data_IF_990395436447
#
_entry.id   IF_990395436447
#
_cell.length_a   1.000
_cell.length_b   1.000
_cell.length_c   1.000
_cell.angle_alpha   90.00
_cell.angle_beta   90.00
_cell.angle_gamma   90.00
#
_symmetry.space_group_name_H-M   'P 1'
#
loop_
_entity.id
_entity.type
_entity.pdbx_description
1 polymer ?
#
# COMPACT_ATOMS: atom_id res chain seq x y z
N UNK A 1 -43.81 26.36 -53.44
CA UNK A 1 -42.92 27.20 -54.53
C UNK A 1 -41.78 27.04 -54.80
N UNK A 2 -41.56 26.76 -55.82
CA UNK A 2 -40.37 26.31 -56.70
C UNK A 2 -39.84 27.91 -57.09
N UNK A 3 -38.87 28.38 -57.61
CA UNK A 3 -37.83 27.47 -58.31
C UNK A 3 -36.36 28.18 -57.75
N UNK A 4 -35.02 27.73 -58.27
CA UNK A 4 -33.85 27.30 -58.79
C UNK A 4 -33.95 28.75 -59.89
N UNK A 5 -33.03 28.50 -60.67
CA UNK A 5 -32.02 28.32 -61.51
C UNK A 5 -30.51 28.93 -61.22
N UNK A 6 -29.24 28.05 -61.56
CA UNK A 6 -28.59 27.29 -62.83
C UNK A 6 -27.82 28.62 -63.21
N UNK A 7 -26.33 28.69 -62.96
CA UNK A 7 -25.08 28.45 -64.53
C UNK A 7 -24.46 29.23 -64.85
N UNK A 8 -22.81 29.17 -64.76
CA UNK A 8 -21.87 27.81 -65.71
C UNK A 8 -20.60 28.97 -65.84
N UNK A 9 -19.84 27.78 -65.85
CA UNK A 9 -18.41 27.92 -66.42
C UNK A 9 -18.40 27.84 -67.87
N UNK A 10 -17.17 27.87 -68.68
CA UNK A 10 -16.12 27.85 -68.18
C UNK A 10 -15.24 28.50 -69.78
N UNK A 11 -14.25 27.86 -70.78
CA UNK A 11 -12.77 28.08 -70.63
C UNK A 11 -12.65 28.92 -72.45
N UNK A 12 -11.63 28.48 -72.97
CA UNK A 12 -10.47 27.51 -72.29
C UNK A 12 -8.97 28.09 -73.77
N UNK A 13 -8.39 27.77 -74.24
CA UNK A 13 -7.22 27.83 -75.07
C UNK A 13 -5.38 28.21 -74.49
N UNK A 14 -4.58 27.42 -74.42
CA UNK A 14 -3.86 26.48 -75.86
C UNK A 14 -2.95 27.59 -77.02
N UNK A 15 -1.83 27.32 -77.10
CA UNK A 15 -1.21 27.00 -78.27
C UNK A 15 0.38 26.76 -77.86
N UNK A 16 1.22 26.12 -78.05
CA UNK A 16 2.23 25.29 -78.57
C UNK A 16 3.46 26.05 -79.45
N UNK A 17 4.25 26.07 -79.39
CA UNK A 17 5.17 25.57 -80.59
C UNK A 17 7.06 25.87 -80.05
N UNK A 18 7.73 24.64 -80.17
CA UNK A 18 8.70 25.05 -79.99
C UNK A 18 9.66 24.98 -81.33
N UNK A 19 11.04 25.05 -81.77
CA UNK A 19 11.93 24.46 -81.12
C UNK A 19 13.37 25.74 -81.82
N UNK A 20 14.47 25.76 -80.91
CA UNK A 20 15.45 26.00 -81.97
C UNK A 20 16.93 26.16 -80.73
N UNK A 21 17.93 24.87 -81.08
CA UNK A 21 18.65 24.83 -80.60
C UNK A 21 20.36 25.14 -81.01
N UNK A 22 21.68 25.50 -80.65
CA UNK A 22 22.27 26.47 -80.05
C UNK A 22 23.36 27.18 -80.88
N UNK A 23 24.39 27.65 -80.09
CA UNK A 23 25.68 26.90 -79.73
C UNK A 23 26.46 28.15 -79.48
N UNK A 24 27.44 27.37 -78.32
CA UNK A 24 28.96 27.31 -78.06
C UNK A 24 29.42 28.64 -76.52
N UNK A 25 29.93 27.83 -75.63
CA UNK A 25 31.25 28.28 -75.22
C UNK A 25 32.04 29.92 -74.55
N UNK A 26 31.73 29.89 -73.30
CA UNK A 26 32.96 30.70 -73.07
C UNK A 26 33.28 30.49 -71.68
N UNK A 27 34.15 29.86 -71.15
CA UNK A 27 34.52 30.06 -69.84
C UNK A 27 35.09 31.39 -69.20
N UNK A 28 34.50 31.84 -68.24
CA UNK A 28 36.39 32.20 -67.28
C UNK A 28 35.24 33.27 -65.99
N UNK A 29 35.91 32.61 -64.72
CA UNK A 29 36.16 33.54 -63.62
C UNK A 29 35.25 33.52 -62.29
N UNK A 30 35.39 33.07 -61.28
CA UNK A 30 35.44 33.69 -60.07
C UNK A 30 36.08 34.53 -60.19
N UNK A 31 35.62 35.52 -58.85
CA UNK A 31 35.99 35.05 -57.66
C UNK A 31 34.67 35.85 -57.14
N UNK A 32 33.83 35.44 -56.28
CA UNK A 32 32.75 35.61 -54.90
C UNK A 32 33.92 36.01 -53.70
N UNK A 33 33.86 37.40 -52.99
CA UNK A 33 34.64 37.85 -51.76
C UNK A 33 33.38 37.47 -50.91
N UNK A 34 34.31 36.00 -50.37
CA UNK A 34 33.16 35.94 -49.23
C UNK A 34 33.43 37.04 -48.25
N UNK A 35 32.61 37.60 -47.54
CA UNK A 35 32.39 39.10 -47.17
C UNK A 35 32.76 38.31 -45.72
N UNK A 36 33.42 39.07 -44.64
CA UNK A 36 33.86 38.50 -43.48
C UNK A 36 32.22 38.51 -42.80
N UNK A 37 31.42 39.19 -42.98
CA UNK A 37 29.94 39.10 -42.18
C UNK A 37 29.45 37.18 -42.64
N UNK A 38 29.67 36.97 -43.74
CA UNK A 38 29.03 35.45 -44.09
C UNK A 38 29.88 34.27 -43.42
N UNK A 39 31.13 34.61 -43.13
CA UNK A 39 31.53 33.67 -42.24
C UNK A 39 31.27 33.51 -40.68
N UNK A 40 31.25 34.68 -40.30
CA UNK A 40 30.43 34.80 -39.00
C UNK A 40 29.20 34.06 -38.64
N UNK A 41 28.24 34.72 -39.63
CA UNK A 41 26.96 33.93 -39.86
C UNK A 41 26.82 32.51 -39.53
N UNK A 42 27.80 31.55 -40.67
CA UNK A 42 27.76 30.70 -40.57
C UNK A 42 28.86 29.80 -39.41
N UNK A 43 29.40 30.40 -38.58
CA UNK A 43 30.36 30.18 -37.67
C UNK A 43 29.37 29.99 -36.47
N UNK A 44 28.58 30.89 -36.25
CA UNK A 44 27.50 31.14 -35.57
C UNK A 44 26.21 29.88 -35.32
N UNK A 45 26.03 29.62 -36.44
CA UNK A 45 24.96 29.36 -36.80
C UNK A 45 25.27 27.31 -36.58
N UNK A 46 26.70 27.03 -36.96
CA UNK A 46 27.12 25.87 -36.69
C UNK A 46 27.28 25.72 -35.11
N UNK A 47 27.81 26.92 -34.51
CA UNK A 47 27.87 26.81 -33.21
C UNK A 47 26.54 26.56 -31.85
N UNK A 48 25.22 27.14 -32.69
CA UNK A 48 24.17 26.92 -31.69
C UNK A 48 23.65 25.72 -32.41
N UNK A 49 23.88 25.14 -33.51
CA UNK A 49 23.56 23.45 -34.14
C UNK A 49 24.33 22.68 -32.96
N UNK A 50 25.58 22.61 -32.84
CA UNK A 50 26.62 22.21 -32.44
C UNK A 50 26.06 22.04 -30.17
N UNK A 51 25.53 23.47 -30.01
CA UNK A 51 25.20 23.74 -29.01
C UNK A 51 24.19 22.71 -28.75
N UNK A 52 22.90 22.71 -29.74
CA UNK A 52 21.68 21.78 -29.71
C UNK A 52 22.00 20.47 -29.98
N UNK A 53 22.94 19.95 -30.56
CA UNK A 53 23.06 18.70 -30.53
C UNK A 53 23.98 18.19 -29.09
N UNK A 54 24.80 19.16 -28.64
CA UNK A 54 25.27 18.59 -27.59
C UNK A 54 23.85 18.62 -26.16
N UNK A 55 23.07 19.46 -25.99
CA UNK A 55 21.95 19.72 -25.37
C UNK A 55 20.66 18.48 -25.37
N UNK A 56 21.15 17.98 -26.95
CA UNK A 56 20.27 16.74 -26.79
C UNK A 56 20.22 15.44 -26.41
N UNK A 57 22.16 15.12 -26.82
CA UNK A 57 22.65 14.10 -26.36
C UNK A 57 23.25 13.81 -24.80
N UNK A 58 23.24 15.40 -24.46
CA UNK A 58 23.33 15.29 -22.83
C UNK A 58 22.38 15.99 -21.77
N UNK A 59 21.49 16.63 -22.16
CA UNK A 59 20.61 16.78 -21.59
C UNK A 59 19.05 15.98 -21.74
N UNK A 60 18.86 15.86 -22.72
CA UNK A 60 17.69 15.39 -23.31
C UNK A 60 17.69 13.76 -23.43
N UNK A 61 18.66 13.51 -23.96
CA UNK A 61 19.27 11.67 -23.97
C UNK A 61 18.24 11.04 -23.12
N UNK A 62 16.96 10.48 -22.85
CA UNK A 62 16.96 9.44 -21.65
C UNK A 62 18.19 8.55 -21.38
N UNK A 63 18.06 8.62 -19.95
CA UNK A 63 19.32 7.56 -19.86
C UNK A 63 19.49 6.40 -20.52
N UNK A 64 20.32 5.64 -20.99
CA UNK A 64 20.19 4.57 -21.45
C UNK A 64 19.66 3.08 -20.96
N UNK A 65 18.70 2.74 -21.71
CA UNK A 65 18.25 2.03 -20.87
C UNK A 65 19.01 0.52 -20.35
N UNK A 66 20.10 0.83 -20.54
CA UNK A 66 21.28 -0.07 -19.71
C UNK A 66 21.36 0.60 -18.20
N UNK A 67 20.49 0.78 -17.97
CA UNK A 67 20.32 0.06 -16.21
C UNK A 67 20.26 -1.00 -16.31
N UNK A 68 21.40 -1.27 -16.41
CA UNK A 68 21.29 -3.47 -15.42
C UNK A 68 20.83 -2.79 -14.14
N UNK A 69 19.72 -3.12 -14.01
CA UNK A 69 18.74 -3.45 -13.20
C UNK A 69 20.26 -4.02 -11.95
N UNK A 70 20.49 -3.21 -11.02
CA UNK A 70 20.89 -3.75 -9.90
C UNK A 70 20.29 -4.19 -9.05
N UNK A 71 19.66 -4.96 -9.61
CA UNK A 71 19.22 -5.71 -8.47
C UNK A 71 19.80 -5.77 -7.78
N UNK A 72 19.45 -4.74 -6.16
CA UNK A 72 19.64 -4.82 -5.55
C UNK A 72 18.76 -6.06 -4.60
N UNK A 73 19.04 -7.42 -5.22
CA UNK A 73 18.94 -8.53 -4.34
C UNK A 73 20.19 -8.29 -3.38
N UNK A 74 19.97 -7.89 -2.34
CA UNK A 74 20.72 -8.14 -1.38
C UNK A 74 20.29 -9.74 -1.22
N UNK A 75 21.08 -10.54 -1.34
CA UNK A 75 21.26 -12.00 -0.86
C UNK A 75 21.49 -11.65 0.47
N UNK A 76 20.48 -11.37 1.70
CA UNK A 76 20.87 -11.51 2.83
C UNK A 76 20.63 -13.48 2.74
N UNK A 77 21.93 -13.53 3.30
CA UNK A 77 22.70 -14.96 2.95
C UNK A 77 21.54 -15.57 4.52
N UNK A 78 20.72 -15.44 4.66
CA UNK A 78 19.92 -16.32 5.36
C UNK A 78 20.70 -17.14 6.20
N UNK A 79 21.24 -17.84 5.84
CA UNK A 79 22.12 -19.08 6.51
C UNK A 79 22.81 -19.15 7.69
N UNK A 80 23.14 -17.45 8.04
CA UNK A 80 24.06 -17.11 9.61
C UNK A 80 23.12 -16.06 10.77
N UNK A 81 21.92 -15.42 9.88
CA UNK A 81 21.47 -14.94 11.16
C UNK A 81 20.68 -15.62 11.82
N UNK A 82 21.35 -15.66 13.21
CA UNK A 82 20.71 -15.73 14.61
C UNK A 82 18.90 -15.77 14.17
N UNK A 83 18.65 -16.65 14.74
CA UNK A 83 16.66 -16.42 15.19
C UNK A 83 16.71 -15.63 16.02
N UNK A 84 15.52 -14.55 15.98
CA UNK A 84 15.49 -13.43 17.48
C UNK A 84 14.72 -13.95 18.00
N UNK A 85 14.74 -14.15 19.42
CA UNK A 85 14.12 -14.90 20.06
C UNK A 85 12.68 -14.09 20.92
N UNK A 86 11.87 -14.47 21.00
CA UNK A 86 10.64 -13.82 20.95
C UNK A 86 10.00 -14.29 22.34
N UNK A 87 9.98 -14.00 23.91
CA UNK A 87 8.74 -14.31 24.84
C UNK A 87 7.63 -14.08 24.34
N UNK A 88 6.74 -14.66 24.59
CA UNK A 88 5.15 -14.54 24.55
C UNK A 88 4.73 -14.36 25.86
N UNK A 89 3.98 -13.42 25.94
CA UNK A 89 3.50 -13.20 27.05
C UNK A 89 2.52 -13.98 27.94
N UNK A 90 2.34 -14.80 29.02
CA UNK A 90 1.10 -15.37 28.81
C UNK A 90 0.10 -14.34 29.90
N UNK A 91 -0.69 -13.92 29.23
CA UNK A 91 -1.91 -12.89 29.57
C UNK A 91 -3.06 -13.59 30.21
N UNK A 92 -3.62 -12.92 30.91
CA UNK A 92 -4.70 -12.98 32.00
C UNK A 92 -5.89 -13.51 30.57
N UNK A 93 -6.89 -14.29 30.60
CA UNK A 93 -7.67 -14.71 29.73
C UNK A 93 -8.87 -13.67 29.16
N UNK A 94 -8.51 -12.77 29.91
CA UNK A 94 -9.75 -11.53 29.41
C UNK A 94 -8.92 -10.77 28.51
N UNK A 95 -7.23 -10.59 28.01
CA UNK A 95 -7.25 -9.70 26.88
C UNK A 95 -7.12 -10.50 25.54
N UNK A 96 -7.41 -12.02 25.53
CA UNK A 96 -6.82 -12.87 24.36
C UNK A 96 -8.41 -13.73 24.67
N UNK A 97 -8.70 -15.21 24.94
CA UNK A 97 -9.97 -15.84 24.95
C UNK A 97 -11.27 -15.28 25.27
N UNK A 98 -10.88 -14.19 26.47
CA UNK A 98 -11.94 -13.51 27.17
C UNK A 98 -12.62 -12.32 25.84
N UNK A 99 -11.35 -11.85 25.31
CA UNK A 99 -11.82 -10.99 24.24
C UNK A 99 -13.06 -11.55 22.89
N UNK A 100 -12.79 -12.92 22.67
CA UNK A 100 -13.53 -13.49 21.69
C UNK A 100 -14.66 -14.23 22.12
N UNK A 101 -14.56 -14.82 23.28
CA UNK A 101 -16.01 -15.31 24.28
C UNK A 101 -17.00 -13.95 24.66
N UNK A 102 -16.49 -12.72 24.98
CA UNK A 102 -17.14 -11.25 24.92
C UNK A 102 -18.03 -11.06 23.68
N UNK A 103 -17.27 -10.67 22.05
CA UNK A 103 -18.09 -11.16 20.91
C UNK A 103 -18.61 -11.70 20.79
N UNK A 104 -18.43 -13.13 20.84
CA UNK A 104 -19.81 -14.32 20.82
C UNK A 104 -20.77 -13.58 21.83
N UNK A 105 -20.86 -13.82 23.17
CA UNK A 105 -21.65 -13.20 23.69
C UNK A 105 -22.46 -12.21 23.47
N UNK A 106 -21.98 -10.81 23.15
CA UNK A 106 -22.61 -9.79 22.90
C UNK A 106 -23.76 -10.43 21.13
N UNK A 107 -23.72 -11.46 21.02
CA UNK A 107 -24.11 -11.50 19.29
C UNK A 107 -25.06 -12.95 19.60
N UNK A 108 -25.23 -13.37 21.07
CA UNK A 108 -26.02 -13.87 21.44
C UNK A 108 -25.31 -16.18 21.24
N UNK A 109 -24.11 -15.65 21.27
CA UNK A 109 -23.52 -17.13 21.65
C UNK A 109 -23.22 -17.16 23.36
N UNK A 110 -23.22 -18.72 23.34
CA UNK A 110 -23.14 -19.53 24.84
C UNK A 110 -21.91 -18.53 24.85
N UNK A 111 -21.75 -18.75 26.93
CA UNK A 111 -20.23 -18.62 27.40
C UNK A 111 -19.44 -20.31 27.01
N UNK A 112 -18.37 -20.40 27.22
CA UNK A 112 -17.56 -21.34 27.17
C UNK A 112 -16.70 -21.35 28.09
N UNK A 113 -16.45 -22.79 28.52
CA UNK A 113 -15.23 -22.72 29.80
C UNK A 113 -14.01 -23.28 29.14
N UNK A 114 -14.46 -23.88 28.06
CA UNK A 114 -12.94 -24.62 27.41
C UNK A 114 -12.76 -23.55 26.11
N UNK A 115 -11.20 -23.45 26.32
CA UNK A 115 -11.10 -22.15 25.47
C UNK A 115 -10.81 -22.83 23.77
N UNK A 116 -10.29 -24.18 23.78
CA UNK A 116 -10.23 -25.13 22.36
C UNK A 116 -11.65 -24.57 21.87
N UNK A 117 -12.85 -24.31 22.28
CA UNK A 117 -14.41 -23.93 21.45
C UNK A 117 -14.23 -23.11 20.62
N UNK A 118 -13.79 -22.15 21.17
CA UNK A 118 -13.86 -21.12 21.25
C UNK A 118 -13.36 -20.64 19.59
N UNK A 119 -14.26 -19.74 18.97
CA UNK A 119 -13.78 -19.57 17.22
C UNK A 119 -13.02 -17.99 16.92
N UNK A 120 -12.13 -17.68 17.40
CA UNK A 120 -11.56 -16.24 16.68
C UNK A 120 -12.70 -16.02 15.35
N UNK A 121 -13.20 -14.49 15.47
CA UNK A 121 -14.23 -14.23 14.46
C UNK A 121 -13.14 -13.76 13.03
N UNK A 122 -13.41 -14.44 12.56
CA UNK A 122 -12.77 -13.71 11.02
C UNK A 122 -12.93 -12.40 10.46
N UNK A 123 -12.32 -11.39 10.52
CA UNK A 123 -12.58 -10.07 10.29
C UNK A 123 -10.89 -9.88 9.32
N UNK A 124 -11.10 -8.45 8.79
CA UNK A 124 -9.59 -8.07 8.43
C UNK A 124 -8.51 -7.02 8.94
N UNK A 125 -8.99 -7.70 9.94
CA UNK A 125 -7.76 -7.13 11.12
C UNK A 125 -7.22 -8.51 12.00
N UNK A 126 -7.27 -9.39 11.52
CA UNK A 126 -7.28 -11.35 11.95
C UNK A 126 -5.66 -11.06 12.17
N UNK A 127 -4.83 -10.53 12.03
CA UNK A 127 -3.50 -10.46 12.41
C UNK A 127 -2.90 -10.81 13.66
N UNK A 128 -3.56 -10.94 14.81
CA UNK A 128 -3.35 -10.86 16.18
C UNK A 128 -3.85 -12.37 16.41
N UNK A 129 -4.90 -13.15 15.79
CA UNK A 129 -5.06 -14.26 16.09
C UNK A 129 -4.10 -15.02 15.16
N UNK A 130 -3.42 -15.01 14.12
CA UNK A 130 -2.32 -15.73 13.32
C UNK A 130 -1.52 -15.40 13.80
N UNK A 131 -0.69 -14.46 14.05
CA UNK A 131 0.24 -14.25 15.34
C UNK A 131 0.39 -14.84 16.68
N UNK A 132 -0.68 -14.99 16.61
CA UNK A 132 -0.47 -15.54 18.40
C UNK A 132 -0.48 -17.19 18.20
N UNK A 133 -1.47 -17.44 17.33
CA UNK A 133 -1.62 -18.92 16.55
C UNK A 133 -0.48 -19.64 16.36
N UNK A 134 0.25 -18.92 15.79
CA UNK A 134 1.99 -18.94 14.69
C UNK A 134 2.98 -19.31 16.35
N UNK A 135 3.09 -18.21 17.46
CA UNK A 135 3.95 -18.63 18.23
C UNK A 135 3.54 -19.69 19.40
N UNK A 136 2.12 -20.05 18.99
CA UNK A 136 1.71 -21.16 19.88
C UNK A 136 1.91 -22.58 19.49
N UNK A 137 2.45 -22.50 17.85
CA UNK A 137 2.59 -23.95 17.29
C UNK A 137 4.10 -24.75 17.80
N UNK A 138 4.39 -25.77 17.84
CA UNK A 138 5.68 -26.46 18.25
C UNK A 138 6.42 -25.64 17.40
N UNK A 139 7.88 -25.86 17.35
CA UNK A 139 9.06 -25.06 17.16
C UNK A 139 9.34 -26.19 16.11
N UNK A 140 8.99 -27.02 15.87
CA UNK A 140 8.93 -27.82 14.26
C UNK A 140 8.27 -27.62 13.50
N UNK A 141 7.21 -27.28 13.56
CA UNK A 141 6.20 -26.42 12.53
C UNK A 141 6.79 -25.30 11.73
N UNK A 142 7.45 -24.27 12.62
CA UNK A 142 8.15 -23.18 12.33
C UNK A 142 9.17 -23.21 11.50
N UNK A 143 9.23 -24.38 10.67
CA UNK A 143 10.50 -23.76 10.09
C UNK A 143 10.83 -23.29 9.22
N UNK A 144 12.24 -22.45 9.25
CA UNK A 144 12.73 -20.80 8.21
C UNK A 144 11.78 -20.11 9.08
N UNK A 145 11.16 -19.82 10.37
CA UNK A 145 10.93 -18.53 11.01
C UNK A 145 12.18 -17.27 11.12
N UNK A 146 12.05 -16.24 10.95
CA UNK A 146 12.85 -15.41 11.70
C UNK A 146 13.02 -15.16 13.23
N UNK A 147 11.86 -15.97 13.87
CA UNK A 147 11.77 -15.53 15.22
C UNK A 147 11.39 -17.20 16.21
N UNK A 148 12.17 -17.47 16.86
CA UNK A 148 11.98 -18.89 17.75
C UNK A 148 11.20 -18.04 19.08
N UNK A 149 10.70 -18.93 19.42
CA UNK A 149 9.66 -18.82 21.09
C UNK A 149 10.32 -19.39 21.94
N UNK A 150 11.04 -18.53 22.87
CA UNK A 150 11.20 -18.87 23.71
C UNK A 150 10.30 -19.10 24.90
N UNK A 151 10.83 -20.02 26.34
CA UNK A 151 9.72 -20.07 27.23
C UNK A 151 10.73 -19.31 29.12
N UNK A 152 11.69 -18.98 28.35
CA UNK A 152 12.04 -18.39 29.40
C UNK A 152 12.71 -16.91 29.19
N UNK A 153 12.16 -15.62 29.81
CA UNK A 153 11.86 -14.33 29.44
C UNK A 153 13.35 -13.86 29.87
N UNK A 154 14.18 -14.67 30.57
CA UNK A 154 15.34 -13.97 29.99
C UNK A 154 16.14 -14.07 29.19
N UNK A 155 15.89 -14.87 28.14
CA UNK A 155 16.21 -15.48 27.34
C UNK A 155 16.09 -14.80 26.07
N UNK A 156 15.04 -13.75 26.15
CA UNK A 156 14.12 -12.95 24.76
C UNK A 156 14.81 -11.82 24.74
N UNK A 157 14.91 -12.08 23.52
CA UNK A 157 15.11 -10.71 22.50
C UNK A 157 14.06 -9.62 23.17
N UNK A 158 13.14 -10.09 22.26
CA UNK A 158 11.72 -9.17 22.48
C UNK A 158 10.51 -9.99 22.81
N UNK A 159 9.81 -9.50 23.34
CA UNK A 159 8.33 -9.50 24.37
C UNK A 159 7.20 -9.36 23.76
N UNK A 160 6.65 -10.50 23.35
CA UNK A 160 4.91 -10.25 22.54
C UNK A 160 4.10 -10.00 23.27
N UNK A 161 3.09 -9.38 23.03
CA UNK A 161 1.89 -8.68 23.88
C UNK A 161 0.74 -9.37 23.27
N UNK A 162 0.29 -10.23 23.59
CA UNK A 162 -1.00 -10.84 22.80
C UNK A 162 -2.46 -10.57 23.15
N UNK A 163 -2.55 -9.65 23.37
CA UNK A 163 -3.41 -8.88 23.20
C UNK A 163 -4.38 -8.70 21.90
N UNK A 164 -5.70 -9.21 22.01
CA UNK A 164 -6.75 -8.88 20.75
C UNK A 164 -7.44 -7.88 20.98
N UNK A 165 -6.49 -6.65 20.63
CA UNK A 165 -6.61 -5.13 20.47
C UNK A 165 -7.77 -4.83 19.40
N UNK A 166 -7.75 -4.74 18.30
CA UNK A 166 -8.23 -5.09 17.08
C UNK A 166 -9.95 -5.46 17.44
N UNK A 167 -10.14 -7.12 17.74
CA UNK A 167 -11.08 -7.23 18.34
C UNK A 167 -11.70 -6.94 19.51
N UNK A 168 -10.72 -6.74 20.99
CA UNK A 168 -11.26 -6.02 21.61
C UNK A 168 -12.59 -4.72 21.49
N UNK A 169 -11.83 -4.08 20.58
CA UNK A 169 -12.88 -2.66 19.95
C UNK A 169 -14.01 -2.69 19.31
N UNK A 170 -14.40 -3.67 18.55
CA UNK A 170 -15.62 -4.22 17.95
C UNK A 170 -16.50 -5.65 18.59
N UNK A 171 -15.82 -5.46 19.74
CA UNK A 171 -16.18 -6.31 21.15
C UNK A 171 -17.71 -6.75 21.31
N UNK A 172 -18.39 -5.18 21.42
CA UNK A 172 -19.78 -5.07 21.60
C UNK A 172 -20.51 -4.36 19.94
N UNK A 173 -21.43 -5.17 19.09
CA UNK A 173 -22.35 -5.00 18.00
C UNK A 173 -22.92 -3.51 18.33
N UNK A 174 -22.60 -2.50 17.38
CA UNK A 174 -22.50 -0.66 16.98
C UNK A 174 -24.09 -1.00 17.03
N UNK A 175 -24.48 -0.47 18.03
CA UNK A 175 -25.72 0.34 18.21
C UNK A 175 -26.89 0.67 17.26
N UNK A 176 -27.46 0.17 16.30
CA UNK A 176 -28.66 0.65 15.74
C UNK A 176 -29.14 1.67 16.30
N UNK A 177 -29.44 2.92 15.45
CA UNK A 177 -29.99 3.82 16.43
C UNK A 177 -31.79 3.64 16.65
N UNK A 178 -32.20 2.90 15.96
CA UNK A 178 -33.38 2.05 16.12
C UNK A 178 -33.93 1.03 16.35
N UNK A 179 -32.74 0.03 17.26
CA UNK A 179 -33.19 -1.09 18.09
C UNK A 179 -34.01 -1.32 19.29
N UNK A 180 -34.91 -1.39 19.76
CA UNK A 180 -35.72 -1.25 20.65
C UNK A 180 -34.75 -2.02 21.93
N UNK A 181 -33.81 -1.92 22.56
CA UNK A 181 -33.32 -2.84 23.33
C UNK A 181 -33.95 -3.37 24.17
N UNK A 182 -33.88 -4.52 24.01
CA UNK A 182 -34.02 -5.54 25.68
C UNK A 182 -32.71 -4.80 26.69
N UNK A 183 -33.69 -5.20 27.72
CA UNK A 183 -32.38 -5.09 29.12
C UNK A 183 -31.68 -5.91 28.76
N UNK A 184 -30.26 -5.49 28.93
CA UNK A 184 -28.67 -6.81 28.61
C UNK A 184 -28.75 -6.68 29.77
N UNK A 185 -28.98 -7.78 30.71
CA UNK A 185 -28.77 -8.20 32.47
C UNK A 185 -27.07 -8.33 32.45
N UNK A 186 -26.52 -8.43 31.42
CA UNK A 186 -24.79 -8.70 31.70
C UNK A 186 -24.71 -6.86 31.30
N UNK A 187 -23.18 -6.86 32.30
CA UNK A 187 -22.36 -5.76 31.97
C UNK A 187 -21.33 -5.89 30.59
N UNK A 188 -21.95 -4.83 29.67
CA UNK A 188 -21.24 -4.41 28.10
C UNK A 188 -19.88 -4.58 28.91
N UNK A 189 -19.12 -5.60 27.32
CA UNK A 189 -17.61 -5.45 27.17
C UNK A 189 -17.05 -3.73 27.86
N UNK A 190 -16.08 -3.78 28.08
CA UNK A 190 -15.33 -2.28 27.99
C UNK A 190 -14.24 -1.93 27.55
N UNK A 191 -13.96 -2.03 26.18
CA UNK A 191 -12.49 -2.04 25.47
C UNK A 191 -11.65 -0.62 25.70
N UNK A 192 -12.21 0.26 26.21
CA UNK A 192 -11.14 1.40 27.63
C UNK A 192 -10.81 0.57 28.38
N UNK A 193 -11.54 0.11 29.39
CA UNK A 193 -11.14 -0.71 30.54
C UNK A 193 -10.23 -1.75 30.35
N UNK A 194 -10.18 -2.37 29.16
CA UNK A 194 -9.93 -3.50 29.25
C UNK A 194 -8.08 -3.01 28.59
N UNK A 195 -8.21 -2.29 27.81
CA UNK A 195 -6.79 -1.19 27.77
C UNK A 195 -5.88 -0.87 28.86
N UNK A 196 -6.94 0.19 29.84
CA UNK A 196 -6.35 0.62 31.13
C UNK A 196 -5.82 -1.02 31.69
N UNK A 197 -6.54 -1.90 31.84
CA UNK A 197 -5.96 -2.89 32.90
C UNK A 197 -4.96 -3.61 32.00
N UNK A 198 -4.97 -3.43 30.68
CA UNK A 198 -3.36 -4.11 29.77
C UNK A 198 -2.24 -3.46 30.75
N UNK A 199 -2.29 -2.06 31.24
CA UNK A 199 -1.38 -1.16 31.36
C UNK A 199 -0.92 -1.38 32.35
N UNK A 200 -2.31 -1.72 33.34
CA UNK A 200 -1.62 -1.92 34.72
C UNK A 200 -1.23 -3.12 34.99
N UNK A 201 -1.16 -4.16 34.29
CA UNK A 201 -0.64 -5.65 34.02
C UNK A 201 0.77 -5.56 33.92
N UNK A 202 0.85 -5.09 32.58
CA UNK A 202 2.43 -4.46 32.18
C UNK A 202 3.29 -3.66 33.15
N UNK A 203 2.73 -2.91 34.01
CA UNK A 203 3.19 -1.90 34.87
C UNK A 203 3.24 -2.62 36.05
N UNK A 204 3.18 -4.26 35.98
CA UNK A 204 3.73 -4.94 37.20
C UNK A 204 4.98 -6.13 36.96
N UNK A 205 5.04 -6.20 35.58
CA UNK A 205 5.98 -6.78 34.77
C UNK A 205 7.40 -6.37 34.97
N UNK A 206 8.69 -7.10 35.29
CA UNK A 206 9.83 -6.34 35.67
C UNK A 206 9.89 -6.23 34.35
N UNK A 207 9.98 -7.40 33.17
CA UNK A 207 10.79 -6.99 31.50
C UNK A 207 10.21 -5.89 30.94
N UNK A 208 8.69 -5.41 31.19
CA UNK A 208 8.24 -4.22 30.76
C UNK A 208 9.13 -3.00 31.50
N UNK A 209 9.38 -3.00 32.79
CA UNK A 209 9.99 -2.18 33.78
C UNK A 209 11.48 -1.90 32.90
N UNK A 210 12.12 -3.01 32.84
CA UNK A 210 13.78 -3.58 32.34
C UNK A 210 13.84 -2.03 31.21
N UNK A 211 13.11 -2.30 30.11
CA UNK A 211 13.88 -1.58 29.37
C UNK A 211 12.09 -0.34 29.07
N UNK A 212 11.49 -0.37 29.78
CA UNK A 212 10.26 0.76 29.24
C UNK A 212 9.78 0.86 28.30
N UNK A 213 9.30 -0.82 27.98
CA UNK A 213 8.70 -0.99 26.75
C UNK A 213 9.87 -1.38 25.34
N UNK A 214 10.53 -0.61 25.62
CA UNK A 214 11.09 -0.44 23.75
C UNK A 214 11.21 -1.97 23.58
N UNK A 215 11.54 -3.32 24.01
CA UNK A 215 11.61 -4.35 23.52
C UNK A 215 10.29 -5.37 23.03
N UNK A 216 9.11 -4.42 23.50
CA UNK A 216 7.71 -4.87 23.90
C UNK A 216 7.11 -5.16 22.35
N UNK A 217 6.21 -5.93 21.23
CA UNK A 217 5.77 -6.03 20.31
C UNK A 217 4.10 -5.57 20.66
N UNK A 218 3.32 -5.16 20.44
CA UNK A 218 2.06 -4.56 20.24
C UNK A 218 1.58 -4.97 18.65
N UNK A 219 0.15 -5.26 18.61
CA UNK A 219 -0.33 -5.28 17.45
C UNK A 219 -1.94 -4.41 17.28
N UNK A 220 -1.84 -3.24 16.98
CA UNK A 220 -2.72 -2.07 16.46
C UNK A 220 -3.40 -2.32 15.19
N UNK A 221 -3.39 -3.32 14.81
CA UNK A 221 -3.87 -3.57 13.16
C UNK A 221 -5.29 -3.02 12.75
N UNK A 222 -5.82 -2.75 13.37
CA UNK A 222 -7.30 -1.82 13.50
C UNK A 222 -7.19 -0.50 14.22
N UNK A 223 -6.69 0.53 12.90
CA UNK A 223 -6.09 2.20 13.22
C UNK A 223 -6.13 2.96 13.98
N UNK A 224 -8.07 1.95 14.99
CA UNK A 224 -8.21 2.76 16.42
C UNK A 224 -8.26 1.86 17.39
N UNK A 225 -7.29 0.86 17.32
CA UNK A 225 -6.99 0.05 18.16
C UNK A 225 -5.92 0.68 19.41
N UNK A 226 -5.89 0.32 20.33
CA UNK A 226 -5.56 0.57 21.73
C UNK A 226 -5.11 2.44 21.61
N UNK A 227 -6.43 2.88 21.25
CA UNK A 227 -5.93 4.45 20.96
C UNK A 227 -5.97 5.04 22.58
N UNK A 228 -6.68 4.42 23.30
CA UNK A 228 -6.83 4.96 25.08
C UNK A 228 -5.22 4.91 25.56
N UNK A 229 -4.29 4.13 25.17
CA UNK A 229 -3.30 3.79 25.49
C UNK A 229 -1.85 3.45 24.75
N UNK A 230 -2.21 4.41 23.58
CA UNK A 230 -1.26 4.23 22.66
C UNK A 230 0.32 4.81 23.26
N UNK A 231 0.11 5.84 23.49
CA UNK A 231 1.21 6.87 24.47
C UNK A 231 2.19 5.88 25.12
N UNK A 232 1.29 5.03 26.19
CA UNK A 232 2.33 4.27 26.99
C UNK A 232 2.90 3.18 26.31
N UNK A 233 2.45 2.75 24.98
CA UNK A 233 3.05 1.51 24.58
C UNK A 233 3.62 1.66 23.20
N UNK A 234 3.58 3.24 22.88
CA UNK A 234 4.53 4.03 21.42
C UNK A 234 6.22 3.31 21.32
N UNK A 235 6.77 3.38 22.74
CA UNK A 235 8.48 3.45 22.51
C UNK A 235 8.68 1.58 22.45
N UNK A 236 7.65 0.83 22.48
CA UNK A 236 7.41 -0.57 21.16
C UNK A 236 7.43 -0.77 20.14
N UNK A 237 7.48 -1.71 19.49
CA UNK A 237 7.68 -1.89 18.25
C UNK A 237 5.64 -2.27 17.96
N UNK A 238 5.29 -1.36 17.14
CA UNK A 238 3.57 -1.23 16.80
C UNK A 238 3.73 -2.10 15.56
N UNK A 239 2.47 -3.49 15.55
CA UNK A 239 2.37 -3.48 13.96
C UNK A 239 1.50 -3.32 13.78
N UNK A 240 0.85 -2.25 12.60
CA UNK A 240 -0.06 -1.37 12.22
C UNK A 240 -0.38 -1.33 11.25
N UNK A 241 -1.59 -1.37 10.49
CA UNK A 241 -1.75 -1.12 9.07
C UNK A 241 -1.87 -0.08 8.79
N UNK A 242 -2.08 0.97 9.05
CA UNK A 242 -0.87 2.29 8.37
C UNK A 242 -1.17 3.41 9.62
N UNK A 243 -0.66 4.51 9.39
CA UNK A 243 -0.32 5.54 10.35
C UNK A 243 -1.60 6.54 10.36
N UNK A 244 -2.92 6.56 9.41
CA UNK A 244 -3.43 7.61 9.59
C UNK A 244 -4.38 8.08 10.57
N UNK A 245 -4.09 6.97 12.04
CA UNK A 245 -4.93 7.81 12.92
C UNK A 245 -3.64 7.92 14.12
N UNK A 246 -2.14 7.50 13.81
CA UNK A 246 -1.38 7.72 14.70
C UNK A 246 -0.54 9.10 14.87
N UNK A 247 -0.31 9.94 15.78
CA UNK A 247 0.50 11.37 15.51
C UNK A 247 1.85 10.82 15.22
N UNK A 248 2.98 11.52 14.61
CA UNK A 248 4.35 11.63 14.23
C UNK A 248 5.09 10.94 15.65
N UNK A 249 4.53 11.56 16.85
CA UNK A 249 5.72 11.22 17.82
C UNK A 249 5.22 9.72 18.48
N UNK A 250 4.26 9.33 17.68
CA UNK A 250 3.73 7.70 17.88
C UNK A 250 3.69 6.35 17.62
N UNK A 251 4.62 6.47 16.25
CA UNK A 251 4.42 5.88 15.43
C UNK A 251 5.50 6.16 14.12
N UNK A 252 5.92 5.10 14.00
CA UNK A 252 7.09 5.32 12.40
C UNK A 252 7.88 4.36 11.75
N UNK A 253 8.11 4.18 10.34
CA UNK A 253 8.28 3.26 9.47
C UNK A 253 9.69 2.67 10.00
N UNK A 254 10.32 3.09 10.93
CA UNK A 254 11.73 3.38 11.27
C UNK A 254 11.36 2.12 12.45
N UNK A 255 10.48 2.46 13.21
CA UNK A 255 10.25 1.52 14.44
C UNK A 255 9.09 0.35 14.24
N UNK A 256 8.39 0.20 13.49
CA UNK A 256 7.00 0.01 13.45
C UNK A 256 6.86 -0.53 12.16
N UNK A 257 6.38 -1.87 12.14
CA UNK A 257 5.55 -2.70 10.99
C UNK A 257 4.37 -2.73 10.41
N UNK A 258 4.12 -1.76 9.29
CA UNK A 258 3.29 -2.22 8.50
C UNK A 258 2.98 -3.99 8.06
N UNK A 259 1.18 -3.83 8.44
CA UNK A 259 0.38 -4.96 8.48
C UNK A 259 -0.33 -5.15 6.88
N UNK A 260 -0.36 -6.01 6.34
CA UNK A 260 -1.47 -6.26 5.23
C UNK A 260 -2.56 -6.34 6.11
N UNK A 261 -3.99 -5.51 5.69
CA UNK A 261 -5.40 -6.87 6.10
C UNK A 261 -5.07 -8.29 5.77
N UNK A 262 -5.91 -8.98 6.60
CA UNK A 262 -6.76 -9.79 5.94
C UNK A 262 -8.06 -9.71 4.65
N UNK A 263 -7.66 -10.37 3.41
CA UNK A 263 -8.27 -10.32 2.53
C UNK A 263 -9.65 -10.57 3.16
N UNK A 264 -10.78 -10.48 2.26
CA UNK A 264 -12.38 -10.43 2.89
C UNK A 264 -12.72 -11.81 1.94
N UNK A 265 -12.34 -11.88 0.21
CA UNK A 265 -12.55 -12.72 -0.57
C UNK A 265 -11.77 -13.82 -0.56
N UNK A 266 -11.92 -14.87 -1.32
CA UNK A 266 -11.36 -15.97 -1.62
C UNK A 266 -10.20 -15.91 -2.74
N UNK A 267 -9.12 -16.03 -2.35
CA UNK A 267 -7.90 -16.05 -3.41
C UNK A 267 -8.28 -16.84 -4.93
N UNK A 268 -8.05 -15.73 -6.01
CA UNK A 268 -8.08 -16.62 -7.50
C UNK A 268 -7.55 -17.22 -7.53
N UNK A 269 -7.85 -18.38 -8.09
CA UNK A 269 -6.96 -19.97 -8.43
C UNK A 269 -6.69 -20.06 -10.15
N UNK A 270 -7.21 -19.26 -10.96
CA UNK A 270 -7.49 -19.03 -12.22
C UNK A 270 -6.16 -18.80 -12.30
N UNK A 271 -6.17 -19.15 -14.04
CA UNK A 271 -4.62 -18.62 -14.36
C UNK A 271 -4.46 -17.11 -14.95
N UNK A 272 -3.42 -16.64 -15.50
CA UNK A 272 -3.47 -15.58 -16.08
C UNK A 272 -3.56 -15.31 -17.12
N UNK A 273 -4.53 -14.23 -16.96
CA UNK A 273 -5.55 -13.91 -18.60
C UNK A 273 -6.54 -12.96 -18.18
N UNK A 274 -6.79 -11.67 -19.37
CA UNK A 274 -7.30 -10.83 -19.19
C UNK A 274 -9.04 -11.40 -20.22
N UNK A 275 -9.31 -12.41 -21.00
CA UNK A 275 -10.06 -13.07 -21.65
C UNK A 275 -11.61 -13.16 -20.78
N UNK A 276 -11.61 -13.13 -19.33
CA UNK A 276 -12.23 -13.18 -18.36
C UNK A 276 -12.99 -11.80 -17.67
N UNK A 277 -12.58 -10.82 -18.21
CA UNK A 277 -11.72 -9.62 -17.30
C UNK A 277 -12.42 -8.29 -18.21
N UNK A 278 -13.67 -8.43 -18.61
CA UNK A 278 -14.40 -8.03 -19.32
C UNK A 278 -14.81 -6.47 -18.96
N UNK A 279 -14.69 -6.15 -17.74
CA UNK A 279 -14.74 -4.68 -17.16
C UNK A 279 -12.78 -3.92 -17.07
N UNK A 280 -13.03 -3.19 -17.43
CA UNK A 280 -12.57 -2.02 -16.90
C UNK A 280 -11.53 -1.91 -15.80
N UNK A 281 -12.17 -1.53 -14.75
CA UNK A 281 -11.88 -1.09 -13.34
C UNK A 281 -13.63 -1.25 -12.55
N UNK A 282 -12.78 -2.09 -11.70
CA UNK A 282 -13.93 -2.46 -10.40
C UNK A 282 -13.95 -1.65 -9.11
N UNK A 283 -14.71 -1.03 -8.28
CA UNK A 283 -14.46 -1.12 -7.10
C UNK A 283 -15.99 -1.13 -6.59
N UNK A 284 -15.97 -1.64 -5.18
CA UNK A 284 -17.07 -1.99 -4.21
C UNK A 284 -16.77 -1.39 -3.13
N UNK A 285 -17.21 -0.67 -2.36
CA UNK A 285 -16.98 0.03 -0.60
C UNK A 285 -17.98 1.34 -0.33
N UNK A 286 -17.77 1.41 0.76
CA UNK A 286 -18.72 2.61 1.29
C UNK A 286 -17.79 4.04 0.85
N UNK A 287 -19.07 4.51 -0.09
CA UNK A 287 -19.01 5.74 -0.75
C UNK A 287 -18.47 7.20 0.18
N UNK A 288 -19.48 6.88 1.14
CA UNK A 288 -19.42 8.27 1.90
C UNK A 288 -18.56 8.02 3.38
N UNK A 289 -17.36 8.64 3.56
CA UNK A 289 -16.78 8.57 4.65
C UNK A 289 -16.05 9.94 5.14
N UNK A 290 -16.13 9.78 6.37
CA UNK A 290 -14.94 11.07 7.20
C UNK A 290 -13.92 11.38 6.59
N UNK A 291 -13.19 13.11 6.62
CA UNK A 291 -11.72 13.32 6.20
C UNK A 291 -11.54 13.07 5.13
N UNK A 292 -10.62 11.89 5.00
CA UNK A 292 -9.84 11.79 3.76
C UNK A 292 -10.93 10.69 2.93
N UNK A 293 -12.11 10.39 2.88
CA UNK A 293 -12.96 9.55 2.50
C UNK A 293 -13.91 10.31 1.17
N UNK A 294 -13.61 11.72 1.48
CA UNK A 294 -14.18 12.82 0.10
C UNK A 294 -13.67 12.57 -1.40
N UNK A 295 -12.81 12.02 -1.81
CA UNK A 295 -12.17 11.53 -2.71
C UNK A 295 -13.21 10.60 -3.51
N UNK A 296 -13.76 9.42 -2.55
CA UNK A 296 -14.94 8.42 -2.89
C UNK A 296 -15.69 9.25 -3.43
N UNK A 297 -16.68 9.78 -2.91
CA UNK A 297 -18.04 10.28 -3.46
C UNK A 297 -17.63 11.30 -5.04
N UNK A 298 -16.19 11.70 -5.18
CA UNK A 298 -16.00 12.69 -6.25
C UNK A 298 -15.62 11.41 -7.09
N UNK A 299 -15.04 10.87 -7.40
CA UNK A 299 -14.57 9.06 -7.97
C UNK A 299 -16.21 8.55 -8.33
N UNK A 300 -17.22 8.61 -7.46
CA UNK A 300 -17.98 7.53 -7.74
C UNK A 300 -18.88 8.64 -8.90
N UNK A 301 -19.11 10.18 -8.63
CA UNK A 301 -19.92 10.83 -9.86
C UNK A 301 -19.39 10.88 -11.19
N UNK A 302 -17.60 10.65 -11.11
CA UNK A 302 -17.16 11.04 -12.17
C UNK A 302 -17.32 9.35 -13.25
N UNK A 303 -17.20 8.75 -11.96
CA UNK A 303 -17.21 6.81 -12.53
C UNK A 303 -18.45 6.12 -12.53
N UNK A 304 -19.38 6.44 -12.55
CA UNK A 304 -20.72 5.83 -12.41
C UNK A 304 -21.64 5.74 -13.71
N UNK A 305 -21.11 6.47 -14.57
CA UNK A 305 -21.31 6.75 -16.37
C UNK A 305 -20.41 5.96 -17.00
N UNK A 306 -19.41 5.72 -16.70
CA UNK A 306 -18.52 5.03 -17.59
C UNK A 306 -19.12 3.46 -17.90
N UNK A 307 -19.30 3.18 -18.98
CA UNK A 307 -20.30 1.56 -19.60
C UNK A 307 -18.67 0.69 -19.20
N UNK A 308 -17.93 0.65 -19.35
CA UNK A 308 -16.70 -0.44 -18.75
C UNK A 308 -16.56 -0.24 -17.55
N UNK A 309 -16.80 0.39 -16.58
CA UNK A 309 -16.74 0.51 -14.77
C UNK A 309 -17.60 0.60 -14.45
N UNK A 310 -17.23 -0.70 -13.17
CA UNK A 310 -18.22 -1.21 -11.99
C UNK A 310 -17.82 -0.53 -11.01
N UNK A 311 -18.75 0.59 -10.69
CA UNK A 311 -18.46 0.97 -9.18
C UNK A 311 -19.88 1.42 -8.41
N UNK A 312 -19.60 0.82 -7.08
CA UNK A 312 -20.95 0.55 -6.38
C UNK A 312 -20.68 0.70 -5.00
N UNK A 313 -21.78 1.12 -4.67
CA UNK A 313 -21.76 0.99 -3.06
C UNK A 313 -21.94 -0.28 -2.28
N UNK A 314 -21.13 -0.50 -1.24
CA UNK A 314 -21.06 -1.44 -0.55
C UNK A 314 -21.06 -1.79 0.35
N UNK A 315 -22.16 -2.76 0.79
CA UNK A 315 -22.56 -3.51 2.66
C UNK A 315 -21.84 -4.44 3.48
N UNK A 316 -21.95 -4.56 4.14
CA UNK A 316 -21.55 -5.44 5.57
C UNK A 316 -22.52 -6.98 5.51
N UNK A 317 -21.97 -7.29 4.35
CA UNK A 317 -23.42 -8.77 3.73
C UNK A 317 -22.18 -9.65 3.30
N UNK A 318 -22.95 -10.66 3.04
CA UNK A 318 -22.37 -12.57 2.57
C UNK A 318 -22.67 -11.72 0.74
N UNK A 319 -24.17 -11.42 0.29
CA UNK A 319 -24.04 -11.05 -0.85
C UNK A 319 -23.28 -10.22 -1.21
N UNK A 320 -22.96 -8.83 -0.29
CA UNK A 320 -21.65 -7.92 -0.93
C UNK A 320 -20.76 -7.97 -1.26
N UNK A 321 -19.92 -9.26 -0.36
CA UNK A 321 -18.79 -10.06 -0.22
C UNK A 321 -18.76 -10.73 -1.93
N UNK A 322 -19.56 -12.01 -1.93
CA UNK A 322 -19.77 -12.32 -3.20
C UNK A 322 -19.78 -11.59 -4.32
N UNK A 323 -20.27 -10.12 -4.97
CA UNK A 323 -20.47 -9.49 -5.53
C UNK A 323 -18.96 -8.73 -5.84
N UNK A 324 -18.42 -8.34 -4.42
CA UNK A 324 -17.14 -8.03 -4.58
C UNK A 324 -15.83 -8.77 -5.05
N UNK A 325 -16.12 -10.32 -5.03
CA UNK A 325 -15.31 -11.19 -5.43
C UNK A 325 -15.60 -11.13 -7.10
N UNK A 326 -17.22 -11.45 -7.31
CA UNK A 326 -16.97 -11.66 -9.09
C UNK A 326 -16.59 -10.44 -9.42
N UNK A 327 -16.81 -9.20 -9.50
CA UNK A 327 -16.28 -7.85 -10.15
C UNK A 327 -14.43 -7.52 -9.84
N UNK A 328 -14.07 -8.12 -8.69
CA UNK A 328 -12.39 -8.29 -8.76
C UNK A 328 -11.44 -9.20 -9.86
N UNK A 329 -12.48 -10.39 -9.71
CA UNK A 329 -12.14 -11.64 -10.64
C UNK A 329 -12.23 -11.39 -12.07
N UNK A 330 -13.22 -10.51 -12.44
CA UNK A 330 -13.83 -9.85 -13.65
C UNK A 330 -13.35 -8.96 -14.23
N UNK A 331 -12.75 -7.77 -13.66
CA UNK A 331 -12.02 -6.76 -13.87
C UNK A 331 -10.59 -6.56 -14.34
N UNK A 332 -9.91 -6.25 -14.65
CA UNK A 332 -8.38 -5.80 -14.83
C UNK A 332 -8.13 -4.63 -14.05
N UNK A 333 -8.35 -3.90 -13.47
CA UNK A 333 -8.23 -2.82 -12.44
C UNK A 333 -9.27 -2.62 -11.47
N UNK A 334 -8.81 -2.69 -9.98
CA UNK A 334 -8.94 -2.77 -8.77
C UNK A 334 -8.95 -1.28 -8.30
N UNK A 335 -9.80 -0.13 -8.43
CA UNK A 335 -10.06 1.06 -7.12
C UNK A 335 -9.43 0.61 -6.03
N UNK A 336 -8.19 1.61 -5.56
CA UNK A 336 -8.06 1.81 -4.35
C UNK A 336 -7.93 2.69 -3.70
N UNK A 337 -9.18 3.71 -3.36
CA UNK A 337 -9.28 5.19 -2.66
C UNK A 337 -8.79 5.26 -1.36
N UNK A 338 -8.21 6.21 -0.90
CA UNK A 338 -8.31 6.09 0.48
C UNK A 338 -9.80 6.09 1.12
N UNK A 339 -9.66 6.09 2.61
CA UNK A 339 -10.96 5.83 3.24
C UNK A 339 -11.13 6.93 3.98
N UNK A 340 -11.05 6.03 6.10
CA UNK A 340 -10.81 6.91 6.85
C UNK A 340 -9.83 7.00 7.34
N UNK A 341 -8.84 5.88 7.01
CA UNK A 341 -7.48 5.92 6.74
C UNK A 341 -6.72 5.88 5.04
N UNK A 342 -5.31 5.80 5.02
CA UNK A 342 -4.53 5.85 3.85
C UNK A 342 -4.89 4.48 3.09
N UNK A 343 -5.17 3.30 3.81
CA UNK A 343 -5.03 1.56 3.63
C UNK A 343 -6.26 0.81 3.98
N UNK A 344 -7.01 0.27 3.25
CA UNK A 344 -8.05 -0.75 3.67
C UNK A 344 -7.79 -2.40 2.82
N UNK A 345 -8.74 -3.20 3.60
CA UNK A 345 -8.71 -4.31 2.84
C UNK A 345 -8.65 -4.61 1.18
N UNK A 346 -9.39 -3.67 0.71
CA UNK A 346 -9.53 -3.56 -0.81
C UNK A 346 -8.40 -3.95 -1.79
N UNK A 347 -7.20 -3.35 -1.12
CA UNK A 347 -6.28 -3.33 -1.93
C UNK A 347 -5.67 -4.89 -1.67
N UNK A 348 -5.54 -5.44 -0.74
CA UNK A 348 -5.39 -6.90 -0.02
C UNK A 348 -6.05 -7.88 -1.45
N UNK A 349 -7.52 -7.58 -1.08
CA UNK A 349 -8.18 -8.27 -1.86
C UNK A 349 -8.11 -8.39 -3.30
N UNK A 350 -7.76 -7.10 -4.03
CA UNK A 350 -7.34 -7.32 -5.44
C UNK A 350 -6.10 -7.88 -5.83
N UNK A 351 -4.71 -7.88 -4.85
CA UNK A 351 -3.68 -8.32 -4.70
C UNK A 351 -4.57 -9.99 -5.15
N UNK A 352 -4.65 -10.30 -4.00
CA UNK A 352 -5.01 -11.89 -4.22
C UNK A 352 -5.99 -11.88 -5.22
N UNK A 353 -7.04 -11.26 -6.02
CA UNK A 353 -7.62 -11.73 -7.25
C UNK A 353 -7.08 -11.50 -8.35
N UNK A 354 -5.85 -11.13 -8.47
CA UNK A 354 -5.20 -10.89 -9.59
C UNK A 354 -5.50 -9.42 -10.52
N UNK A 355 -6.34 -9.05 -9.70
CA UNK A 355 -6.71 -7.71 -10.23
C UNK A 355 -5.69 -6.32 -10.00
N UNK A 356 -5.35 -5.72 -11.40
CA UNK A 356 -4.17 -4.83 -10.86
C UNK A 356 -4.80 -4.01 -9.76
N UNK A 357 -4.23 -3.34 -8.72
CA UNK A 357 -4.46 -2.49 -7.97
C UNK A 357 -3.96 -0.69 -8.28
N UNK A 358 -5.23 -0.18 -8.78
CA UNK A 358 -4.71 1.51 -9.25
C UNK A 358 -5.32 2.08 -7.22
N UNK A 359 -3.86 2.54 -6.93
CA UNK A 359 -3.88 3.83 -5.53
C UNK A 359 -4.08 4.89 -5.89
N UNK A 360 -4.95 5.25 -5.18
CA UNK A 360 -5.79 6.83 -4.84
C UNK A 360 -5.16 6.77 -3.50
N UNK A 361 -4.60 6.97 -3.11
CA UNK A 361 -3.97 7.12 -1.95
C UNK A 361 -2.78 8.02 -1.21
N UNK A 362 -3.07 9.37 -1.28
CA UNK A 362 -1.50 9.96 -1.17
C UNK A 362 -0.40 9.89 -0.05
N UNK A 363 -1.25 9.11 1.04
CA UNK A 363 -0.16 9.14 2.25
C UNK A 363 -0.30 7.64 2.74
N UNK A 364 -0.36 6.49 1.86
CA UNK A 364 -0.25 5.23 2.08
C UNK A 364 0.99 4.44 2.24
N UNK A 365 0.75 4.12 3.79
CA UNK A 365 2.30 3.04 3.67
C UNK A 365 1.96 1.66 3.09
N UNK A 366 2.49 0.39 2.36
CA UNK A 366 2.21 -0.27 2.29
C UNK A 366 3.10 -1.10 3.02
N UNK A 367 3.13 -2.41 3.19
CA UNK A 367 3.36 -3.99 4.09
C UNK A 367 4.68 -3.94 2.81
N UNK A 368 5.98 -4.50 3.15
CA UNK A 368 6.30 -5.58 2.76
C UNK A 368 7.43 -4.69 1.62
N UNK A 369 7.31 -3.29 1.33
CA UNK A 369 8.24 -2.63 0.67
C UNK A 369 9.42 -2.84 0.18
N UNK A 370 10.19 -3.52 1.26
CA UNK A 370 11.54 -3.71 1.22
C UNK A 370 12.05 -5.36 0.03
N UNK A 371 10.64 -6.25 -0.09
CA UNK A 371 10.43 -7.06 -0.74
C UNK A 371 9.25 -6.30 -2.16
N UNK A 372 8.69 -6.31 -2.02
CA UNK A 372 7.53 -6.45 -2.96
C UNK A 372 7.74 -4.87 -3.51
N UNK A 373 8.35 -5.08 -4.91
CA UNK A 373 7.95 -3.69 -5.37
C UNK A 373 6.35 -2.91 -6.33
N UNK A 374 6.11 -2.56 -5.36
CA UNK A 374 4.48 -2.25 -5.59
C UNK A 374 4.32 -1.70 -6.96
N UNK A 375 5.46 -0.90 -7.62
CA UNK A 375 5.83 -0.41 -9.25
C UNK A 375 5.03 -1.45 -10.21
N UNK A 376 5.68 -3.15 -9.83
CA UNK A 376 5.37 -3.66 -10.50
C UNK A 376 3.76 -4.19 -10.43
N UNK A 377 2.83 -4.21 -9.26
CA UNK A 377 1.88 -4.91 -9.08
C UNK A 377 0.64 -3.85 -9.28
N UNK A 378 0.82 -2.16 -9.08
CA UNK A 378 -0.22 -1.48 -9.23
C UNK A 378 0.01 -0.49 -9.81
N UNK A 379 -1.06 0.74 -9.99
CA UNK A 379 -0.73 1.72 -10.54
C UNK A 379 -1.00 2.62 -9.82
N UNK A 380 -0.17 3.78 -9.25
CA UNK A 380 -0.26 4.94 -8.48
C UNK A 380 -1.00 6.19 -9.28
N UNK A 381 -1.83 6.58 -8.49
CA UNK A 381 -2.24 7.74 -9.30
C UNK A 381 -2.88 9.17 -7.83
N UNK A 382 -1.83 10.46 -8.27
CA UNK A 382 -2.45 11.17 -6.54
C UNK A 382 -3.67 11.63 -6.79
N UNK A 383 -4.25 11.57 -5.48
CA UNK A 383 -5.71 12.20 -5.62
C UNK A 383 -5.77 13.73 -6.40
N UNK A 384 -5.32 14.65 -6.72
CA UNK A 384 -5.96 15.41 -7.52
C UNK A 384 -6.11 15.37 -8.59
N UNK A 385 -5.06 14.30 -9.53
CA UNK A 385 -5.04 14.21 -10.81
C UNK A 385 -6.23 13.29 -10.81
N UNK A 386 -6.20 12.30 -10.13
CA UNK A 386 -7.53 11.13 -10.33
C UNK A 386 -9.03 11.99 -10.46
N UNK A 387 -9.34 12.82 -9.64
CA UNK A 387 -10.91 13.43 -9.78
C UNK A 387 -10.71 14.47 -10.77
N UNK A 388 -9.91 14.57 -11.74
CA UNK A 388 -10.43 15.62 -13.27
C UNK A 388 -11.21 14.51 -14.15
N UNK A 389 -11.97 15.22 -14.75
CA UNK A 389 -13.01 14.20 -15.24
C UNK A 389 -12.12 13.50 -16.57
N UNK A 390 -12.34 13.08 -16.17
CA UNK A 390 -12.03 11.44 -18.01
C UNK A 390 -10.40 11.22 -17.83
N UNK A 391 -10.10 11.90 -17.13
CA UNK A 391 -8.32 11.40 -16.76
C UNK A 391 -7.76 9.85 -16.05
N UNK A 392 -8.77 9.31 -15.11
CA UNK A 392 -8.44 7.98 -14.67
C UNK A 392 -8.78 6.96 -16.32
N UNK A 393 -9.64 7.25 -16.25
CA UNK A 393 -10.55 6.31 -17.55
C UNK A 393 -9.22 5.97 -18.82
N UNK A 394 -9.15 7.22 -19.21
CA UNK A 394 -8.32 7.47 -20.29
C UNK A 394 -6.72 7.00 -19.94
N UNK A 395 -6.38 7.44 -18.80
CA UNK A 395 -5.61 6.50 -18.43
C UNK A 395 -5.16 5.07 -18.20
N UNK A 396 -6.29 3.98 -18.04
CA UNK A 396 -6.53 2.71 -17.39
C UNK A 396 -6.45 2.06 -19.23
N UNK A 397 -7.25 3.18 -20.21
CA UNK A 397 -7.88 2.63 -21.26
C UNK A 397 -6.56 2.50 -22.06
N UNK A 398 -5.57 3.28 -21.91
CA UNK A 398 -4.37 3.69 -22.55
C UNK A 398 -3.37 2.00 -22.24
N UNK A 399 -3.69 1.55 -20.98
CA UNK A 399 -2.46 0.77 -20.25
C UNK A 399 -2.60 -0.49 -21.69
N UNK A 400 -2.29 -1.47 -22.38
CA UNK A 400 -1.80 -2.02 -23.15
C UNK A 400 -2.30 -3.78 -22.36
N UNK A 401 -3.22 -4.53 -23.06
CA UNK A 401 -2.92 -6.19 -22.54
C UNK A 401 -2.25 -6.51 -22.04
N UNK A 402 -0.86 -6.41 -22.55
CA UNK A 402 0.74 -7.21 -22.45
C UNK A 402 1.08 -6.54 -21.42
N UNK A 403 0.60 -5.41 -20.95
CA UNK A 403 1.30 -4.59 -19.82
C UNK A 403 0.16 -5.06 -18.28
N UNK A 404 -1.16 -5.50 -18.83
CA UNK A 404 -1.78 -5.81 -17.94
C UNK A 404 -1.64 -7.21 -17.21
N UNK A 405 -0.89 -8.37 -18.26
CA UNK A 405 -0.74 -9.48 -18.21
C UNK A 405 0.62 -9.35 -16.94
N UNK A 406 1.74 -8.53 -17.50
CA UNK A 406 3.08 -8.38 -16.42
C UNK A 406 2.17 -8.19 -15.29
N UNK A 407 1.54 -6.97 -14.73
CA UNK A 407 1.23 -6.72 -13.71
C UNK A 407 0.84 -8.22 -13.16
N UNK A 408 -0.30 -8.95 -13.74
CA UNK A 408 -0.95 -10.00 -12.99
C UNK A 408 0.25 -11.36 -13.01
N UNK A 409 1.13 -11.32 -13.69
CA UNK A 409 2.56 -12.11 -13.52
C UNK A 409 3.10 -12.15 -12.30
N UNK A 410 3.59 -10.55 -11.69
CA UNK A 410 4.28 -9.99 -10.80
C UNK A 410 3.42 -9.98 -9.55
N UNK A 411 2.11 -9.38 -9.44
CA UNK A 411 1.17 -10.06 -8.91
C UNK A 411 1.09 -11.87 -8.63
N UNK A 412 0.90 -12.14 -9.39
CA UNK A 412 1.09 -14.32 -8.77
C UNK A 412 2.45 -14.38 -7.95
N UNK A 413 3.67 -13.90 -8.22
CA UNK A 413 4.41 -14.11 -7.28
C UNK A 413 4.60 -13.68 -6.16
N UNK A 414 3.99 -12.41 -5.55
CA UNK A 414 4.05 -11.79 -4.46
C UNK A 414 2.43 -12.11 -3.62
N UNK A 415 1.39 -12.44 -3.95
CA UNK A 415 0.30 -12.68 -3.56
C UNK A 415 0.68 -13.68 -2.55
N UNK A 416 1.45 -14.26 -2.18
CA UNK A 416 1.90 -15.07 -0.85
C UNK A 416 1.96 -14.53 0.37
N UNK A 417 2.59 -13.45 -0.02
CA UNK A 417 2.79 -12.12 1.50
C UNK A 417 1.73 -12.04 1.61
N UNK A 418 0.27 -11.88 0.91
CA UNK A 418 -0.74 -10.95 1.74
C UNK A 418 -1.84 -12.32 1.93
N UNK A 419 -1.42 -13.64 2.24
CA UNK A 419 -2.23 -14.66 2.56
C UNK A 419 -1.62 -15.15 4.00
N UNK A 420 -2.48 -15.21 4.85
CA UNK A 420 -2.26 -15.41 6.34
C UNK A 420 -2.29 -17.05 6.59
N UNK A 421 -2.71 -17.71 5.66
CA UNK A 421 -2.80 -19.08 5.92
C UNK A 421 -1.82 -19.66 5.29
N UNK A 422 -1.07 -18.85 4.55
CA UNK A 422 0.25 -19.46 3.63
C UNK A 422 1.22 -19.94 4.70
N UNK A 423 1.93 -21.39 5.16
CA UNK A 423 3.22 -21.20 5.72
C UNK A 423 3.94 -20.31 5.64
N UNK A 424 4.46 -19.58 4.23
CA UNK A 424 6.01 -19.08 3.45
C UNK A 424 5.02 -17.59 3.30
N UNK A 425 3.78 -17.32 3.89
CA UNK A 425 3.47 -15.94 3.57
C UNK A 425 3.69 -15.70 4.53
N UNK A 426 2.34 -14.40 4.78
CA UNK A 426 2.07 -13.08 5.93
C UNK A 426 2.85 -13.19 7.08
N UNK A 427 2.44 -14.32 7.56
CA UNK A 427 3.29 -14.50 9.05
C UNK A 427 4.59 -14.60 9.27
N UNK A 428 5.06 -15.18 8.14
CA UNK A 428 6.66 -15.71 8.17
C UNK A 428 7.22 -14.11 7.95
N UNK A 429 6.49 -13.41 7.30
CA UNK A 429 6.54 -12.34 6.86
C UNK A 429 6.82 -11.24 7.62
N UNK A 430 5.84 -10.97 8.67
CA UNK A 430 5.78 -10.22 9.31
C UNK A 430 6.66 -10.66 10.74
N UNK A 431 7.19 -11.58 10.82
CA UNK A 431 8.48 -11.87 12.31
C UNK A 431 9.81 -11.61 11.69
N UNK A 432 9.85 -11.70 9.96
CA UNK A 432 11.39 -11.08 9.69
C UNK A 432 11.30 -9.64 9.57
N UNK A 433 10.32 -8.86 9.15
CA UNK A 433 10.19 -8.02 9.58
C UNK A 433 10.29 -7.26 11.17
N UNK A 434 9.69 -7.70 11.77
CA UNK A 434 9.24 -7.97 13.26
C UNK A 434 11.36 -7.67 14.15
N UNK A 435 12.26 -9.17 13.09
CA UNK A 435 13.45 -9.36 13.35
C UNK A 435 14.54 -8.11 13.06
N UNK A 436 13.92 -7.57 11.58
CA UNK A 436 14.84 -6.29 11.37
C UNK A 436 15.05 -5.05 12.28
N UNK A 437 13.88 -5.36 12.85
CA UNK A 437 13.71 -3.81 14.41
C UNK A 437 14.99 -4.34 15.12
N UNK A 438 15.16 -5.10 15.49
CA UNK A 438 15.99 -5.83 16.94
C UNK A 438 17.17 -4.60 17.18
N UNK A 439 17.94 -4.49 16.14
CA UNK A 439 18.93 -3.66 15.86
C UNK A 439 18.59 -2.27 16.21
N UNK A 440 17.61 -1.46 16.09
CA UNK A 440 17.15 -0.09 16.48
C UNK A 440 16.78 -0.21 17.53
N UNK A 441 15.80 -1.74 17.89
CA UNK A 441 15.34 -1.61 19.48
C UNK A 441 16.04 -1.72 20.21
N UNK A 442 17.66 -2.27 20.68
CA UNK A 442 18.76 -2.50 21.06
C UNK A 442 19.64 -0.71 21.31
N UNK A 443 19.81 -0.51 20.05
CA UNK A 443 19.78 1.06 20.18
C UNK A 443 19.03 2.05 20.79
N UNK A 444 17.85 2.21 20.75
CA UNK A 444 16.60 2.53 21.80
C UNK A 444 17.18 2.61 23.17
N UNK A 445 17.30 1.67 23.79
CA UNK A 445 17.22 0.50 24.83
C UNK A 445 18.89 1.38 25.37
N UNK A 446 19.51 1.12 24.86
CA UNK A 446 20.55 1.35 24.85
C UNK A 446 21.34 2.77 25.32
N UNK A 447 20.18 3.90 24.20
CA UNK A 447 20.21 5.65 24.48
C UNK A 447 19.34 5.99 25.87
N UNK A 448 18.27 5.17 25.86
CA UNK A 448 17.03 5.36 27.21
C UNK A 448 18.01 5.43 28.66
N UNK A 449 18.82 4.40 28.45
CA UNK A 449 19.61 4.14 29.74
C UNK A 449 20.99 4.40 30.15
N UNK A 450 21.00 5.76 29.16
CA UNK A 450 22.21 6.87 29.17
C UNK A 450 21.78 7.68 30.38
N UNK A 451 22.89 8.06 31.29
CA UNK A 451 22.87 8.94 32.25
C UNK A 451 22.53 10.01 32.26
N UNK A 452 22.79 10.71 30.62
CA UNK A 452 22.85 12.41 30.22
C UNK A 452 21.83 11.88 29.45
N UNK A 453 20.49 12.20 29.38
CA UNK A 453 19.12 13.29 28.94
C UNK A 453 19.78 14.18 28.22
N UNK A 454 19.98 13.44 26.40
CA UNK A 454 19.85 14.51 25.69
C UNK A 454 18.51 14.84 25.58
N UNK A 455 17.67 16.03 25.08
CA UNK A 455 16.28 16.53 24.72
C UNK A 455 16.68 16.00 23.36
N UNK A 456 15.69 14.53 23.05
CA UNK A 456 15.46 13.72 22.27
C UNK A 456 14.65 14.94 20.87
N UNK A 457 15.52 15.42 19.80
CA UNK A 457 15.39 15.65 18.63
C UNK A 457 14.91 14.62 17.91
N UNK A 458 13.58 13.71 17.84
CA UNK A 458 13.77 12.65 17.26
C UNK A 458 14.25 12.33 15.92
N UNK A 459 15.02 11.13 15.52
CA UNK A 459 15.64 11.44 14.29
C UNK A 459 14.46 11.97 13.15
N UNK A 460 14.25 13.28 12.91
CA UNK A 460 13.33 13.55 12.12
C UNK A 460 13.41 12.84 10.58
N UNK A 461 12.82 11.28 10.61
CA UNK A 461 12.56 10.97 9.24
C UNK A 461 12.40 11.85 7.82
N UNK A 462 12.60 12.63 8.32
CA UNK A 462 13.24 13.91 6.99
C UNK A 462 14.06 13.70 6.53
N UNK A 463 15.17 13.45 6.44
CA UNK A 463 16.35 13.11 5.94
C UNK A 463 16.23 11.85 5.27
N UNK A 464 15.21 11.34 5.04
CA UNK A 464 15.05 9.77 4.71
C UNK A 464 13.64 10.06 3.60
N UNK A 465 12.98 10.99 3.67
CA UNK A 465 11.93 11.24 2.86
C UNK A 465 11.99 12.48 1.98
N UNK A 466 12.27 12.00 0.65
CA UNK A 466 11.84 13.44 0.21
C UNK A 466 10.35 14.17 -0.25
N UNK A 467 10.60 15.44 0.58
CA UNK A 467 9.14 16.27 0.22
C UNK A 467 9.01 15.68 -1.72
N UNK A 468 7.82 16.31 -1.86
CA UNK A 468 7.12 16.05 -3.10
C UNK A 468 7.75 16.37 -4.52
N UNK A 469 8.36 17.24 -4.06
CA UNK A 469 9.97 17.60 -4.62
C UNK A 469 11.10 17.28 -5.15
N UNK A 470 11.26 16.02 -4.11
CA UNK A 470 12.39 15.31 -3.98
C UNK A 470 13.61 16.27 -3.76
N UNK A 471 13.30 17.22 -2.91
CA UNK A 471 14.17 17.67 -2.02
C UNK A 471 14.51 17.36 -0.85
N UNK A 472 15.39 17.25 -0.30
CA UNK A 472 15.95 16.86 1.30
C UNK A 472 15.91 17.86 2.05
N UNK A 473 14.75 18.12 3.01
CA UNK A 473 15.16 19.55 3.70
C UNK A 473 16.01 18.99 4.96
N UNK A 474 17.04 19.47 4.37
CA UNK A 474 18.15 19.39 5.82
C UNK A 474 17.31 20.83 6.82
N UNK A 475 17.15 20.56 8.05
CA UNK A 475 17.03 20.93 9.25
C UNK A 475 18.38 21.71 9.66
#
# INVERSE_FOLDING_TARGET
MNPRPKLRSPPPSSVVISPGSPPKSLINKMPRKFTRSTLTLATTLFSILALYAFLNTFIFSDPPNNVSSVSFSRNYNTQNLKSVKVYMYDLPRKFTYGVIESYALARGGEKQSDDSLLKYPGNQHSAEWYLFSDLNRPSLERVGSAVTRVMNPEEADLFYVPFFSSLSLVANPIRSNNAVVAPVERPAYSDEETQESLIEWLEQQEYWKRNNGWDHVFICQDPNALYKVVDKVKNGVLLVSDFGRLARNQASLVKDVILPYSHRINTYTGDIGVENRNSLLFFMGNRYRKEGGKIRDLLFQLLEKEEDVIIKHGAQSRESRREARKGMHTSKFCLHPAGDTPSACRLFDAIVSLCVPVIISDHIELPFEDIVDYRKIAIFVDSNTAVKPGFLVKKLRKVSMERVLEYQRELKKVKHYYEYEDPNGTVKEIWRQVSLKLPLVRLMINRDKRLVKREFTEPDCSCLCSNQTGILTTL
#
